data_IF_161220766919
#
_entry.id   IF_161220766919
#
_cell.length_a   1.000
_cell.length_b   1.000
_cell.length_c   1.000
_cell.angle_alpha   90.00
_cell.angle_beta   90.00
_cell.angle_gamma   90.00
#
_symmetry.space_group_name_H-M   'P 1'
#
loop_
_entity.id
_entity.type
_entity.pdbx_description
1 polymer ?
#
# COMPACT_ATOMS: atom_id res chain seq x y z
N UNK A 1 25.09 -2.97 -19.40
CA UNK A 1 24.07 -3.15 -18.64
C UNK A 1 22.99 -2.96 -18.82
N UNK A 2 21.70 -3.48 -19.31
CA UNK A 2 20.35 -3.14 -19.34
C UNK A 2 19.98 -2.29 -18.42
N UNK A 3 19.25 -1.38 -19.05
CA UNK A 3 18.17 -0.71 -17.48
C UNK A 3 17.38 -1.30 -16.17
N UNK A 4 16.98 -2.95 -16.46
CA UNK A 4 16.39 -3.31 -15.57
C UNK A 4 16.71 -4.34 -14.83
N UNK A 5 18.38 -4.64 -14.70
CA UNK A 5 19.50 -5.25 -14.10
C UNK A 5 19.88 -4.17 -13.15
N UNK A 6 20.20 -3.09 -13.51
CA UNK A 6 21.26 -1.81 -12.89
C UNK A 6 19.91 -1.56 -11.36
N UNK A 7 18.52 -1.74 -11.95
CA UNK A 7 17.22 -1.29 -10.79
C UNK A 7 17.31 -2.69 -10.25
N UNK A 8 17.51 -3.77 -10.64
CA UNK A 8 17.28 -4.74 -9.35
C UNK A 8 18.28 -4.88 -8.70
N UNK A 9 19.68 -5.03 -9.25
CA UNK A 9 21.02 -4.77 -8.27
C UNK A 9 20.80 -3.75 -7.17
N UNK A 10 20.36 -2.36 -7.47
CA UNK A 10 20.10 -1.64 -6.20
C UNK A 10 18.69 -1.90 -5.65
N UNK A 11 18.00 -2.24 -5.94
CA UNK A 11 16.62 -2.91 -5.01
C UNK A 11 16.98 -4.39 -3.87
N UNK A 12 17.76 -4.83 -4.38
CA UNK A 12 18.09 -6.37 -4.68
C UNK A 12 18.25 -6.04 -2.28
N UNK A 13 18.96 -4.86 -2.02
CA UNK A 13 18.96 -4.81 -0.63
C UNK A 13 17.85 -4.30 -0.16
N UNK A 14 16.81 -3.78 -0.18
CA UNK A 14 15.40 -3.59 -0.42
C UNK A 14 14.33 -4.80 -0.55
N UNK A 15 14.59 -5.41 -1.10
CA UNK A 15 13.34 -6.39 -1.46
C UNK A 15 12.82 -6.93 -0.42
N UNK A 16 13.41 -7.29 0.89
CA UNK A 16 12.21 -7.97 2.00
C UNK A 16 11.48 -6.57 2.52
N UNK A 17 11.85 -5.25 2.65
CA UNK A 17 11.44 -4.12 2.96
C UNK A 17 10.07 -3.89 2.03
N UNK A 18 10.48 -4.03 0.67
CA UNK A 18 8.99 -3.67 -0.35
C UNK A 18 8.15 -4.94 -0.42
N UNK A 19 8.57 -6.20 0.22
CA UNK A 19 7.30 -7.15 -0.17
C UNK A 19 6.66 -7.05 1.86
N UNK A 20 7.21 -6.62 2.32
CA UNK A 20 6.80 -6.28 3.92
C UNK A 20 5.87 -4.76 3.75
N UNK A 21 6.18 -3.54 3.05
CA UNK A 21 5.17 -2.93 2.89
C UNK A 21 4.23 -3.10 2.03
N UNK A 22 4.15 -4.00 1.36
CA UNK A 22 3.06 -4.20 -0.23
C UNK A 22 2.38 -4.72 0.72
N UNK A 23 2.64 -6.19 1.66
CA UNK A 23 1.67 -7.12 2.62
C UNK A 23 1.79 -6.48 4.13
N UNK A 24 1.96 -5.42 4.52
CA UNK A 24 1.62 -4.71 5.54
C UNK A 24 -0.16 -4.62 5.78
N UNK A 25 -0.80 -5.57 6.16
CA UNK A 25 -1.99 -5.62 6.85
C UNK A 25 -2.76 -4.35 7.18
N UNK A 26 -2.45 -3.02 7.26
CA UNK A 26 -2.73 -1.61 7.71
C UNK A 26 -2.68 -0.83 6.46
N UNK A 27 -1.87 -1.01 5.88
CA UNK A 27 -1.55 -0.35 4.21
C UNK A 27 -2.70 -0.76 3.50
N UNK A 28 -2.64 -2.40 3.46
CA UNK A 28 -3.39 -3.12 2.40
C UNK A 28 -5.24 -2.68 2.78
N UNK A 29 -5.49 -2.96 4.10
CA UNK A 29 -6.59 -2.59 4.29
C UNK A 29 -7.24 -1.62 4.25
N UNK A 30 -6.47 -0.13 4.11
CA UNK A 30 -6.88 1.46 4.42
C UNK A 30 -6.53 1.37 3.13
N UNK A 31 -5.51 1.08 2.06
CA UNK A 31 -5.43 1.22 0.83
C UNK A 31 -6.82 0.81 -0.16
N UNK A 32 -7.12 -0.41 0.28
CA UNK A 32 -8.25 -0.97 0.00
C UNK A 32 -9.56 -0.40 -0.04
N UNK A 33 -9.81 -0.49 1.31
CA UNK A 33 -11.10 0.75 1.71
C UNK A 33 -10.99 2.05 1.17
N UNK A 34 -9.74 2.67 1.05
CA UNK A 34 -10.14 4.21 0.85
C UNK A 34 -10.37 4.36 -0.97
N UNK A 35 -9.38 3.40 -1.59
CA UNK A 35 -9.57 3.53 -3.25
C UNK A 35 -11.33 3.18 -3.44
N UNK A 36 -11.69 2.37 -2.27
CA UNK A 36 -12.94 1.62 -3.17
C UNK A 36 -14.05 3.18 -2.94
N UNK A 37 -13.63 3.39 -2.05
CA UNK A 37 -14.61 4.91 -1.49
C UNK A 37 -14.24 6.27 -2.17
N UNK A 38 -13.11 5.80 -3.10
CA UNK A 38 -12.79 7.34 -4.19
C UNK A 38 -14.02 7.34 -5.59
N UNK A 39 -13.96 8.72 -5.44
CA UNK A 39 -15.06 9.32 -6.29
C UNK A 39 -14.14 9.44 -7.58
N UNK A 40 -13.04 9.85 -7.28
CA UNK A 40 -12.23 9.91 -8.81
C UNK A 40 -10.94 9.11 -8.74
N UNK A 41 -10.37 8.89 -9.42
CA UNK A 41 -9.04 8.36 -9.99
C UNK A 41 -7.74 9.38 -9.39
N UNK A 42 -7.61 10.54 -9.21
CA UNK A 42 -6.92 12.03 -8.47
C UNK A 42 -7.30 11.63 -7.22
N UNK A 43 -8.15 11.24 -6.26
CA UNK A 43 -8.22 10.81 -5.05
C UNK A 43 -7.42 9.53 -4.71
N UNK A 44 -6.92 8.57 -5.82
CA UNK A 44 -6.01 7.13 -5.11
C UNK A 44 -4.38 8.06 -4.83
N UNK A 45 -3.90 9.28 -5.11
CA UNK A 45 -2.57 9.60 -4.69
C UNK A 45 -2.75 9.90 -3.17
N UNK A 46 -3.89 10.57 -2.65
CA UNK A 46 -4.68 10.52 -1.66
C UNK A 46 -4.74 9.75 -0.66
N UNK A 47 -5.14 8.99 -1.14
CA UNK A 47 -5.65 7.36 -0.91
C UNK A 47 -3.93 6.68 -0.62
N UNK A 48 -3.34 6.51 -1.06
CA UNK A 48 -2.12 5.51 -1.40
C UNK A 48 -1.26 6.87 0.02
N UNK A 49 -1.09 8.16 0.15
CA UNK A 49 -0.45 8.38 1.10
C UNK A 49 -1.01 8.71 2.20
N UNK A 50 -2.54 8.25 2.23
CA UNK A 50 -3.16 8.02 3.56
C UNK A 50 -3.14 6.90 4.25
N UNK A 51 -2.68 5.45 3.65
CA UNK A 51 -2.88 4.68 3.57
C UNK A 51 -0.75 4.22 4.30
N UNK A 52 -0.47 4.83 3.50
CA UNK A 52 1.28 4.79 3.57
C UNK A 52 1.83 5.75 4.79
N UNK A 53 1.21 5.98 5.33
CA UNK A 53 0.95 7.52 6.59
C UNK A 53 0.84 6.78 7.36
N UNK A 54 -0.79 6.30 7.28
CA UNK A 54 -1.85 5.64 8.56
C UNK A 54 -0.95 4.60 8.87
N UNK A 55 -0.63 3.37 7.59
CA UNK A 55 0.22 2.36 8.21
C UNK A 55 1.18 2.17 9.04
N UNK A 56 2.17 3.36 8.69
CA UNK A 56 3.62 3.74 8.93
C UNK A 56 3.24 4.20 10.53
N UNK A 57 2.33 5.39 10.96
CA UNK A 57 2.10 5.54 12.36
C UNK A 57 1.54 3.84 13.19
N UNK A 58 0.75 3.33 12.49
CA UNK A 58 0.12 2.20 13.40
C UNK A 58 1.06 1.10 13.59
N UNK A 59 2.18 0.96 12.82
CA UNK A 59 3.48 0.05 13.16
C UNK A 59 4.61 0.86 14.10
N UNK A 60 4.10 1.89 13.99
CA UNK A 60 5.50 2.83 15.17
C UNK A 60 4.57 2.49 16.54
N UNK A 61 3.50 3.04 16.71
CA UNK A 61 2.16 2.61 17.52
C UNK A 61 2.59 1.30 18.80
N UNK A 62 2.27 0.16 17.44
CA UNK A 62 2.02 -1.04 17.72
C UNK A 62 3.60 -1.46 18.58
N UNK A 63 4.59 -0.87 17.87
CA UNK A 63 5.43 -1.27 18.32
C UNK A 63 6.44 -0.56 19.47
N UNK A 64 5.63 0.41 19.92
CA UNK A 64 5.43 0.87 21.61
C UNK A 64 5.51 -0.01 22.80
N UNK A 65 4.41 -0.93 22.14
CA UNK A 65 3.65 -2.39 22.94
C UNK A 65 4.57 -3.49 22.86
N UNK A 66 5.61 -3.43 21.89
CA UNK A 66 6.12 -4.63 21.71
C UNK A 66 5.40 -5.93 20.79
N UNK A 67 4.01 -5.24 20.24
CA UNK A 67 3.55 -5.61 19.99
C UNK A 67 4.15 -5.21 17.73
N UNK A 68 4.89 -6.17 16.97
CA UNK A 68 5.15 -6.34 15.77
C UNK A 68 5.58 -7.66 15.07
N UNK A 69 5.12 -7.43 13.96
CA UNK A 69 4.52 -8.49 12.83
C UNK A 69 5.94 -8.40 11.78
N UNK A 70 6.91 -7.16 11.88
CA UNK A 70 8.15 -7.26 11.47
C UNK A 70 9.57 -7.10 12.19
N UNK A 71 10.17 -7.59 12.12
CA UNK A 71 11.66 -7.86 12.40
C UNK A 71 12.46 -6.93 11.24
N UNK A 72 13.65 -6.03 12.02
CA UNK A 72 14.31 -5.39 11.01
C UNK A 72 13.96 -4.14 10.31
N UNK A 73 12.67 -4.07 10.09
CA UNK A 73 11.79 -2.78 9.19
C UNK A 73 12.51 -1.20 9.62
N UNK A 74 12.77 -1.39 10.70
CA UNK A 74 13.10 -0.01 11.60
C UNK A 74 14.77 0.56 11.47
N UNK A 75 15.36 -0.25 10.84
CA UNK A 75 17.29 0.09 10.05
C UNK A 75 16.87 0.96 9.51
N UNK A 76 15.70 0.77 8.41
CA UNK A 76 15.39 2.00 6.94
C UNK A 76 14.17 2.32 7.29
N UNK A 77 13.74 3.19 8.43
CA UNK A 77 12.34 3.52 8.35
C UNK A 77 12.09 4.71 7.40
N UNK A 78 12.35 5.24 6.95
CA UNK A 78 12.14 6.39 6.00
C UNK A 78 12.12 5.97 4.64
N UNK A 79 13.06 4.60 4.39
CA UNK A 79 12.75 3.89 3.22
C UNK A 79 10.95 3.08 2.97
N UNK A 80 11.12 2.29 4.26
CA UNK A 80 10.00 1.33 4.36
C UNK A 80 8.37 2.57 4.40
N UNK A 81 8.82 3.58 4.89
CA UNK A 81 7.59 4.99 4.54
C UNK A 81 7.37 4.81 3.49
N UNK A 82 8.43 4.96 2.56
CA UNK A 82 7.79 5.59 1.38
C UNK A 82 7.26 4.10 0.58
N UNK A 83 7.89 2.68 0.64
CA UNK A 83 7.45 1.85 0.00
C UNK A 83 5.92 1.67 0.22
N UNK A 84 6.09 1.49 1.42
CA UNK A 84 4.33 1.91 2.06
C UNK A 84 3.34 2.76 1.58
N UNK A 85 3.92 3.99 0.81
CA UNK A 85 3.20 4.79 0.14
C UNK A 85 2.63 4.22 -0.85
N UNK A 86 3.30 3.93 -1.77
CA UNK A 86 3.48 3.05 -3.11
C UNK A 86 2.85 1.64 -3.41
N UNK A 87 2.89 0.95 -1.64
CA UNK A 87 1.68 -0.11 -2.07
C UNK A 87 0.78 0.32 -1.30
N UNK A 88 0.52 1.37 -0.97
CA UNK A 88 -1.13 1.93 -0.24
C UNK A 88 -1.82 2.57 -1.57
N UNK A 89 -0.75 3.24 -2.32
CA UNK A 89 -1.51 3.71 -4.01
C UNK A 89 -1.61 2.16 -4.69
N UNK A 90 -1.04 1.39 -5.09
CA UNK A 90 -1.39 -0.28 -5.64
C UNK A 90 -2.73 -0.66 -5.11
N UNK A 91 -2.69 -0.73 -3.96
CA UNK A 91 -4.19 -1.37 -3.08
C UNK A 91 -5.56 -0.47 -3.25
N UNK A 92 -5.15 0.91 -3.58
CA UNK A 92 -5.88 1.78 -3.34
C UNK A 92 -6.53 2.04 -4.86
N UNK A 93 -5.85 1.31 -6.25
CA UNK A 93 -5.99 1.17 -7.68
C UNK A 93 -6.79 -0.09 -7.71
N UNK A 94 -6.30 -0.89 -6.81
CA UNK A 94 -7.27 -2.37 -6.68
C UNK A 94 -8.85 -2.37 -6.21
N UNK A 95 -8.73 -1.96 -4.87
CA UNK A 95 -9.77 -0.92 -4.16
C UNK A 95 -10.71 -0.47 -5.10
N UNK A 96 -10.34 0.56 -6.13
CA UNK A 96 -10.89 1.25 -6.92
C UNK A 96 -11.21 0.93 -8.01
N UNK A 97 -10.65 0.05 -8.49
CA UNK A 97 -10.79 -0.90 -9.86
C UNK A 97 -11.71 -1.83 -9.47
N UNK A 98 -11.82 -2.50 -8.32
CA UNK A 98 -13.21 -3.23 -7.99
C UNK A 98 -14.66 -2.83 -7.59
N UNK A 99 -14.42 -1.32 -7.02
CA UNK A 99 -15.71 -0.92 -6.35
C UNK A 99 -16.26 -0.08 -8.15
N UNK A 100 -15.46 -0.08 -8.82
CA UNK A 100 -16.19 0.29 -10.29
C UNK A 100 -16.84 -1.10 -11.07
N UNK A 101 -16.19 -2.15 -11.09
CA UNK A 101 -16.88 -3.28 -11.27
C UNK A 101 -17.75 -3.74 -10.76
N UNK A 102 -17.37 -3.44 -9.46
CA UNK A 102 -19.01 -4.33 -9.00
C UNK A 102 -19.99 -3.30 -8.86
N UNK A 103 -20.28 -1.83 -9.21
CA UNK A 103 -21.22 -1.29 -9.70
C UNK A 103 -21.88 -1.58 -11.17
N UNK A 104 -20.81 -1.81 -11.98
CA UNK A 104 -21.31 -2.13 -13.33
C UNK A 104 -21.97 -3.86 -13.44
N UNK A 105 -21.95 -4.23 -12.34
CA UNK A 105 -22.30 -5.80 -11.96
C UNK A 105 -23.76 -5.32 -11.69
N UNK A 106 -24.02 -4.64 -10.75
CA UNK A 106 -25.07 -4.25 -9.96
C UNK A 106 -26.43 -3.77 -10.95
N UNK A 107 -25.74 -2.72 -12.36
CA UNK A 107 -26.83 -2.49 -13.22
C UNK A 107 -27.19 -3.34 -14.24
N UNK A 108 -26.67 -4.71 -14.29
CA UNK A 108 -27.22 -5.47 -14.98
C UNK A 108 -28.06 -6.49 -14.02
N UNK A 109 -28.84 -6.45 -13.23
CA UNK A 109 -29.78 -7.20 -12.16
C UNK A 109 -31.04 -6.44 -12.20
N UNK A 110 -31.38 -5.42 -12.87
CA UNK A 110 -32.24 -4.92 -12.49
C UNK A 110 -33.42 -5.05 -13.73
N UNK A 111 -34.48 -5.76 -13.55
CA UNK A 111 -35.62 -5.92 -14.19
C UNK A 111 -36.15 -4.71 -14.91
#
# INVERSE_FOLDING_TARGET
MPLYEALYEGLKPFTWLILEAFFDPFVVGIGLFMGWKADQFGKLILAGLAAGLAGTAVTFILRMFDISWFEGGYLFGGAHALFRIFAGFGWSVLGFTAARIYATRGTHQSP
#
